data_IF_909121242239
#
_entry.id   IF_909121242239
#
_cell.length_a   1.000
_cell.length_b   1.000
_cell.length_c   1.000
_cell.angle_alpha   90.00
_cell.angle_beta   90.00
_cell.angle_gamma   90.00
#
_symmetry.space_group_name_H-M   'P 1'
#
loop_
_entity.id
_entity.type
_entity.pdbx_description
1 polymer ?
2 non-polymer ?
3 non-polymer ?
4 water ?
#
# COMPACT_ATOMS: atom_id res chain seq x y z
N UNK A 36 2.48 21.97 -13.66
CA UNK A 36 1.10 21.51 -14.00
C UNK A 36 0.91 21.36 -15.52
N UNK A 37 0.36 20.23 -15.96
CA UNK A 37 -0.03 19.12 -15.08
C UNK A 37 1.11 18.11 -14.86
N UNK A 38 1.76 18.25 -13.71
CA UNK A 38 2.90 17.42 -13.34
C UNK A 38 2.92 17.21 -11.82
N UNK A 39 3.15 15.97 -11.40
CA UNK A 39 3.27 15.63 -9.99
C UNK A 39 4.73 15.39 -9.63
N UNK A 40 5.19 16.09 -8.60
CA UNK A 40 6.56 15.95 -8.11
C UNK A 40 6.72 14.71 -7.23
N UNK A 41 7.79 13.95 -7.48
CA UNK A 41 8.10 12.75 -6.70
C UNK A 41 9.50 12.85 -6.11
N UNK A 42 9.61 12.57 -4.81
CA UNK A 42 10.87 12.65 -4.09
C UNK A 42 11.25 11.28 -3.53
N UNK A 43 12.42 10.78 -3.93
CA UNK A 43 12.94 9.52 -3.39
C UNK A 43 13.79 9.80 -2.15
N UNK A 44 13.46 9.13 -1.05
CA UNK A 44 14.07 9.41 0.25
C UNK A 44 15.23 8.48 0.62
N UNK A 45 15.39 7.40 -0.14
CA UNK A 45 16.49 6.46 0.06
C UNK A 45 16.81 5.68 -1.22
N UNK A 46 17.90 4.91 -1.18
CA UNK A 46 18.31 4.06 -2.31
C UNK A 46 17.39 2.84 -2.49
N UNK A 47 16.54 2.59 -1.49
CA UNK A 47 15.58 1.49 -1.53
C UNK A 47 14.28 1.87 -2.24
N UNK A 48 14.05 3.17 -2.38
CA UNK A 48 12.87 3.70 -3.05
C UNK A 48 12.92 3.46 -4.56
N UNK A 49 11.75 3.33 -5.17
CA UNK A 49 11.63 3.14 -6.61
C UNK A 49 10.58 4.08 -7.18
N UNK A 50 10.84 4.59 -8.38
CA UNK A 50 9.94 5.50 -9.07
C UNK A 50 8.66 4.77 -9.49
N UNK A 51 7.49 5.29 -9.05
CA UNK A 51 6.19 4.72 -9.42
C UNK A 51 6.00 4.63 -10.93
N UNK A 52 5.28 3.60 -11.38
CA UNK A 52 5.14 3.33 -12.81
C UNK A 52 3.68 3.24 -13.26
N UNK A 53 3.36 4.01 -14.29
CA UNK A 53 2.08 3.93 -14.98
C UNK A 53 2.36 3.57 -16.43
N UNK A 54 2.48 2.27 -16.69
CA UNK A 54 2.94 1.77 -17.99
C UNK A 54 1.95 1.95 -19.14
N UNK A 55 0.72 1.47 -18.96
CA UNK A 55 -0.29 1.54 -20.01
C UNK A 55 -0.95 2.92 -20.09
N UNK A 56 -1.40 3.28 -21.30
CA UNK A 56 -2.13 4.52 -21.54
C UNK A 56 -3.42 4.59 -20.73
N UNK A 57 -4.09 3.45 -20.59
CA UNK A 57 -5.42 3.37 -20.00
C UNK A 57 -5.42 3.25 -18.47
N UNK A 58 -4.29 2.80 -17.91
CA UNK A 58 -4.15 2.59 -16.47
C UNK A 58 -4.50 3.83 -15.65
N UNK A 59 -5.19 3.61 -14.54
CA UNK A 59 -5.71 4.70 -13.70
C UNK A 59 -4.72 5.17 -12.64
N UNK A 60 -3.89 4.25 -12.16
CA UNK A 60 -2.98 4.54 -11.05
C UNK A 60 -1.52 4.23 -11.32
N UNK A 61 -0.70 4.43 -10.29
CA UNK A 61 0.74 4.23 -10.36
C UNK A 61 1.17 3.11 -9.42
N UNK A 62 1.92 2.15 -9.96
CA UNK A 62 2.43 1.03 -9.16
C UNK A 62 3.34 1.53 -8.04
N UNK A 63 3.02 1.15 -6.81
CA UNK A 63 3.80 1.55 -5.64
C UNK A 63 4.58 0.36 -5.09
N UNK A 64 5.90 0.53 -5.01
CA UNK A 64 6.81 -0.53 -4.58
C UNK A 64 7.19 -0.38 -3.11
N UNK A 65 7.46 -1.51 -2.46
CA UNK A 65 7.95 -1.52 -1.09
C UNK A 65 9.43 -1.14 -1.04
N UNK A 66 9.80 -0.38 -0.02
CA UNK A 66 11.20 -0.01 0.19
C UNK A 66 11.85 -0.83 1.31
N UNK A 67 11.12 -1.82 1.82
CA UNK A 67 11.65 -2.67 2.88
C UNK A 67 11.14 -4.11 2.82
N UNK A 68 11.98 -5.02 3.31
CA UNK A 68 11.62 -6.43 3.44
C UNK A 68 11.07 -6.65 4.85
N UNK A 69 9.83 -7.14 4.92
CA UNK A 69 9.14 -7.35 6.19
C UNK A 69 8.35 -8.66 6.20
N UNK A 70 8.41 -9.38 7.32
CA UNK A 70 7.66 -10.62 7.52
C UNK A 70 6.49 -10.37 8.47
N UNK A 71 5.27 -10.53 7.96
CA UNK A 71 4.05 -10.32 8.75
C UNK A 71 3.38 -11.63 9.10
N UNK A 72 3.36 -11.96 10.38
CA UNK A 72 2.68 -13.16 10.86
C UNK A 72 1.17 -12.90 11.00
N UNK A 73 0.35 -13.97 11.19
CA UNK A 73 -1.09 -13.80 11.34
C UNK A 73 -1.48 -12.67 12.30
N UNK A 74 -2.47 -11.88 11.90
CA UNK A 74 -3.04 -10.78 12.71
C UNK A 74 -2.13 -9.57 12.94
N UNK A 75 -0.86 -9.66 12.53
CA UNK A 75 0.11 -8.58 12.72
C UNK A 75 -0.19 -7.37 11.84
N UNK A 76 -0.04 -6.18 12.42
CA UNK A 76 -0.26 -4.92 11.71
C UNK A 76 1.05 -4.15 11.58
N UNK A 77 1.20 -3.45 10.46
CA UNK A 77 2.38 -2.63 10.19
C UNK A 77 2.11 -1.52 9.17
N UNK A 78 2.99 -0.52 9.16
CA UNK A 78 2.96 0.53 8.15
C UNK A 78 4.25 0.43 7.34
N UNK A 79 4.16 -0.18 6.16
CA UNK A 79 5.33 -0.41 5.31
C UNK A 79 5.75 0.87 4.59
N UNK A 80 7.03 1.20 4.72
CA UNK A 80 7.61 2.41 4.13
C UNK A 80 7.89 2.22 2.64
N UNK A 81 7.59 3.25 1.85
CA UNK A 81 7.88 3.25 0.42
C UNK A 81 9.11 4.09 0.10
N UNK A 82 9.49 4.95 1.05
CA UNK A 82 10.58 5.93 0.90
C UNK A 82 10.35 6.86 -0.30
N UNK A 83 9.07 7.04 -0.64
CA UNK A 83 8.64 7.89 -1.74
C UNK A 83 7.78 9.02 -1.18
N UNK A 84 8.03 10.24 -1.64
CA UNK A 84 7.26 11.41 -1.23
C UNK A 84 6.68 12.13 -2.44
N UNK A 85 5.42 12.53 -2.35
CA UNK A 85 4.75 13.24 -3.45
C UNK A 85 4.17 14.58 -3.01
N UNK A 86 4.00 15.49 -3.96
CA UNK A 86 3.42 16.81 -3.69
C UNK A 86 2.14 17.00 -4.49
N UNK A 87 1.07 16.35 -4.04
CA UNK A 87 -0.24 16.48 -4.67
C UNK A 87 -0.73 17.92 -4.56
N UNK A 88 -1.09 18.54 -5.69
CA UNK A 88 -1.63 19.91 -5.68
C UNK A 88 -3.02 19.98 -5.04
N UNK A 89 -3.44 21.20 -4.70
CA UNK A 89 -4.76 21.44 -4.11
C UNK A 89 -5.87 21.06 -5.08
N UNK A 90 -6.99 20.61 -4.53
CA UNK A 90 -8.14 20.19 -5.34
C UNK A 90 -8.06 18.75 -5.78
N UNK A 91 -7.16 17.99 -5.15
CA UNK A 91 -6.99 16.57 -5.44
C UNK A 91 -6.69 15.78 -4.16
N UNK A 92 -7.00 14.48 -4.20
CA UNK A 92 -6.59 13.55 -3.15
C UNK A 92 -6.00 12.29 -3.77
N UNK A 93 -4.94 11.78 -3.16
CA UNK A 93 -4.32 10.54 -3.60
C UNK A 93 -4.85 9.36 -2.82
N UNK A 94 -5.27 8.33 -3.54
CA UNK A 94 -5.74 7.10 -2.92
C UNK A 94 -4.66 6.02 -3.00
N UNK A 95 -3.93 5.86 -1.90
CA UNK A 95 -2.91 4.82 -1.79
C UNK A 95 -3.62 3.52 -1.42
N UNK A 96 -3.96 2.75 -2.45
CA UNK A 96 -4.89 1.63 -2.31
C UNK A 96 -4.28 0.27 -2.66
N UNK A 97 -5.03 -0.79 -2.36
CA UNK A 97 -4.61 -2.16 -2.60
C UNK A 97 -4.45 -2.49 -4.08
N UNK A 98 -3.79 -3.61 -4.34
CA UNK A 98 -3.58 -4.11 -5.69
C UNK A 98 -4.51 -5.29 -5.93
N UNK A 99 -5.06 -5.38 -7.14
CA UNK A 99 -6.07 -6.38 -7.48
C UNK A 99 -5.62 -7.83 -7.26
N UNK A 100 -4.43 -8.16 -7.77
CA UNK A 100 -3.89 -9.52 -7.67
C UNK A 100 -3.46 -9.91 -6.27
N UNK A 101 -2.81 -8.99 -5.57
CA UNK A 101 -2.31 -9.26 -4.21
C UNK A 101 -3.45 -9.45 -3.21
N UNK A 102 -4.40 -8.53 -3.19
CA UNK A 102 -5.51 -8.57 -2.24
C UNK A 102 -6.45 -9.78 -2.43
N UNK A 103 -6.57 -10.25 -3.67
CA UNK A 103 -7.42 -11.40 -3.97
C UNK A 103 -6.76 -12.73 -3.61
N UNK A 104 -5.45 -12.81 -3.81
CA UNK A 104 -4.70 -14.05 -3.59
C UNK A 104 -4.24 -14.26 -2.15
N UNK A 105 -3.90 -13.17 -1.46
CA UNK A 105 -3.34 -13.24 -0.11
C UNK A 105 -4.29 -12.65 0.94
N UNK A 106 -4.01 -12.94 2.21
CA UNK A 106 -4.76 -12.36 3.32
C UNK A 106 -4.25 -10.98 3.73
N UNK A 107 -3.35 -10.41 2.93
CA UNK A 107 -2.81 -9.08 3.18
C UNK A 107 -3.84 -8.01 2.84
N UNK A 108 -4.27 -7.27 3.86
CA UNK A 108 -5.30 -6.25 3.69
C UNK A 108 -4.71 -4.86 3.85
N UNK A 109 -4.78 -4.08 2.77
CA UNK A 109 -4.33 -2.69 2.78
C UNK A 109 -5.53 -1.76 2.94
N UNK A 110 -5.46 -0.91 3.96
CA UNK A 110 -6.45 0.14 4.15
C UNK A 110 -6.07 1.33 3.28
N UNK A 111 -6.96 1.70 2.37
CA UNK A 111 -6.73 2.81 1.45
C UNK A 111 -6.50 4.10 2.23
N UNK A 112 -5.27 4.62 2.14
CA UNK A 112 -4.90 5.88 2.77
C UNK A 112 -5.26 7.07 1.89
N UNK A 113 -5.78 8.12 2.52
CA UNK A 113 -6.13 9.35 1.81
C UNK A 113 -4.99 10.36 1.93
N UNK A 114 -4.31 10.60 0.82
CA UNK A 114 -3.12 11.45 0.81
C UNK A 114 -3.47 12.90 0.49
N UNK A 115 -3.28 13.77 1.49
CA UNK A 115 -3.60 15.19 1.39
C UNK A 115 -2.69 15.94 0.43
N UNK A 116 -3.17 17.09 -0.04
CA UNK A 116 -2.38 18.01 -0.84
C UNK A 116 -1.20 18.56 -0.04
N UNK A 117 -1.35 18.59 1.28
CA UNK A 117 -0.31 19.07 2.17
C UNK A 117 0.35 17.96 2.96
N UNK A 118 0.78 16.92 2.26
CA UNK A 118 1.59 15.87 2.86
C UNK A 118 2.79 15.56 1.98
N UNK A 119 3.98 15.93 2.47
CA UNK A 119 5.22 15.76 1.72
C UNK A 119 6.14 14.74 2.39
N UNK A 120 5.60 14.01 3.36
CA UNK A 120 6.36 12.98 4.08
C UNK A 120 6.38 11.65 3.37
N UNK A 121 7.01 10.66 4.02
CA UNK A 121 7.12 9.31 3.50
C UNK A 121 5.75 8.63 3.40
N UNK A 122 5.45 8.08 2.22
CA UNK A 122 4.19 7.37 2.00
C UNK A 122 4.25 5.99 2.64
N UNK A 123 3.33 5.74 3.58
CA UNK A 123 3.28 4.47 4.29
C UNK A 123 2.06 3.66 3.92
N UNK A 124 2.26 2.36 3.72
CA UNK A 124 1.17 1.46 3.37
C UNK A 124 0.58 0.81 4.62
N UNK A 125 -0.67 1.18 4.91
CA UNK A 125 -1.40 0.68 6.07
C UNK A 125 -1.90 -0.73 5.80
N UNK A 126 -1.23 -1.72 6.41
CA UNK A 126 -1.45 -3.12 6.07
C UNK A 126 -1.70 -4.02 7.29
N UNK A 127 -2.52 -5.04 7.10
CA UNK A 127 -2.75 -6.08 8.10
C UNK A 127 -2.75 -7.45 7.44
N UNK A 128 -2.07 -8.41 8.08
CA UNK A 128 -2.19 -9.81 7.72
C UNK A 128 -3.46 -10.36 8.36
N UNK A 129 -4.54 -10.43 7.58
CA UNK A 129 -5.85 -10.80 8.10
C UNK A 129 -6.04 -12.31 8.26
N UNK A 130 -4.99 -13.09 8.00
CA UNK A 130 -5.04 -14.54 8.19
C UNK A 130 -5.23 -14.86 9.66
N UNK A 131 -6.11 -15.82 9.94
CA UNK A 131 -6.44 -16.21 11.30
C UNK A 131 -5.24 -16.86 11.99
N UNK A 132 -5.10 -16.60 13.29
CA UNK A 132 -4.01 -17.17 14.09
C UNK A 132 -4.47 -18.48 14.74
N UNK A 133 -4.37 -19.57 13.98
CA UNK A 133 -4.83 -20.89 14.45
C UNK A 133 -3.77 -21.67 15.24
N UNK A 134 -2.67 -20.99 15.57
CA UNK A 134 -1.58 -21.55 16.39
C UNK A 134 -0.82 -22.73 15.75
N UNK A 135 -1.02 -22.93 14.45
CA UNK A 135 -0.31 -23.97 13.71
C UNK A 135 1.01 -23.47 13.12
N UNK A 136 1.94 -24.39 12.89
CA UNK A 136 3.27 -24.06 12.38
C UNK A 136 3.57 -24.72 11.04
N UNK A 137 4.38 -24.04 10.23
CA UNK A 137 4.84 -24.56 8.95
C UNK A 137 6.25 -24.03 8.65
N UNK A 138 6.96 -24.71 7.75
CA UNK A 138 8.32 -24.29 7.39
C UNK A 138 8.34 -23.32 6.21
N UNK A 139 7.17 -23.03 5.66
CA UNK A 139 7.05 -22.19 4.47
C UNK A 139 6.46 -20.82 4.76
N UNK A 140 7.15 -19.78 4.29
CA UNK A 140 6.58 -18.44 4.21
C UNK A 140 5.78 -18.35 2.93
N UNK A 141 4.98 -17.29 2.80
CA UNK A 141 4.20 -17.07 1.60
C UNK A 141 4.56 -15.73 0.97
N UNK A 142 4.70 -15.72 -0.35
CA UNK A 142 4.96 -14.48 -1.08
C UNK A 142 3.66 -13.73 -1.38
N UNK A 143 3.77 -12.59 -2.08
CA UNK A 143 2.60 -11.78 -2.42
C UNK A 143 1.71 -12.43 -3.50
N UNK A 144 2.18 -13.55 -4.05
CA UNK A 144 1.39 -14.37 -4.98
C UNK A 144 0.79 -15.59 -4.28
N UNK A 145 0.94 -15.64 -2.96
CA UNK A 145 0.46 -16.74 -2.11
C UNK A 145 1.13 -18.09 -2.37
N UNK A 146 2.32 -18.05 -2.96
CA UNK A 146 3.13 -19.25 -3.20
C UNK A 146 4.03 -19.51 -1.99
N UNK A 147 4.37 -20.77 -1.77
CA UNK A 147 5.31 -21.14 -0.71
C UNK A 147 6.72 -20.74 -1.12
N UNK A 148 7.39 -19.98 -0.25
CA UNK A 148 8.78 -19.58 -0.48
C UNK A 148 9.72 -20.68 0.02
N UNK A 149 10.43 -21.30 -0.92
CA UNK A 149 11.37 -22.38 -0.60
C UNK A 149 12.70 -21.82 -0.10
N UNK A 150 13.06 -22.22 1.11
CA UNK A 150 14.32 -21.79 1.73
C UNK A 150 15.31 -22.94 1.79
N UNK A 151 16.59 -22.62 1.65
CA UNK A 151 17.66 -23.60 1.82
C UNK A 151 17.99 -23.77 3.30
N UNK A 152 17.88 -22.67 4.05
CA UNK A 152 18.00 -22.71 5.50
C UNK A 152 16.61 -22.86 6.12
N UNK A 153 16.35 -24.04 6.67
CA UNK A 153 15.03 -24.41 7.20
C UNK A 153 14.69 -23.68 8.50
N UNK A 154 13.59 -22.93 8.47
CA UNK A 154 13.10 -22.21 9.65
C UNK A 154 11.64 -22.57 9.95
N UNK A 155 11.18 -22.22 11.15
CA UNK A 155 9.82 -22.54 11.58
C UNK A 155 8.97 -21.28 11.72
N UNK A 156 7.88 -21.22 10.95
CA UNK A 156 6.99 -20.06 10.93
C UNK A 156 5.57 -20.41 11.36
N UNK A 157 4.81 -19.40 11.77
CA UNK A 157 3.37 -19.53 12.01
C UNK A 157 2.66 -19.68 10.67
N UNK A 158 1.68 -20.57 10.61
CA UNK A 158 0.93 -20.80 9.37
C UNK A 158 0.17 -19.54 8.96
N UNK A 159 0.30 -19.16 7.70
CA UNK A 159 -0.38 -17.98 7.16
C UNK A 159 0.45 -16.72 7.24
N UNK A 160 1.76 -16.88 7.40
CA UNK A 160 2.69 -15.75 7.43
C UNK A 160 3.13 -15.36 6.03
N UNK A 161 3.28 -14.06 5.80
CA UNK A 161 3.70 -13.55 4.50
C UNK A 161 5.01 -12.78 4.59
N UNK A 162 5.79 -12.84 3.52
CA UNK A 162 6.99 -12.02 3.39
C UNK A 162 6.85 -11.09 2.19
N UNK A 163 7.07 -9.80 2.42
CA UNK A 163 7.08 -8.81 1.36
C UNK A 163 8.52 -8.38 1.12
N UNK A 164 9.02 -8.67 -0.08
CA UNK A 164 10.40 -8.35 -0.46
C UNK A 164 10.53 -6.88 -0.85
N UNK A 165 11.72 -6.34 -0.67
CA UNK A 165 12.04 -4.97 -1.07
C UNK A 165 11.93 -4.81 -2.59
N UNK A 166 11.16 -3.81 -3.02
CA UNK A 166 11.03 -3.50 -4.44
C UNK A 166 9.85 -4.15 -5.15
N UNK A 167 8.98 -4.80 -4.39
CA UNK A 167 7.82 -5.50 -4.94
C UNK A 167 6.58 -4.61 -5.06
N UNK A 168 5.81 -4.82 -6.12
CA UNK A 168 4.53 -4.16 -6.31
C UNK A 168 3.52 -4.68 -5.29
N UNK A 169 3.17 -3.84 -4.32
CA UNK A 169 2.18 -4.21 -3.31
C UNK A 169 0.97 -3.28 -3.30
N UNK A 170 1.13 -2.08 -3.87
CA UNK A 170 0.07 -1.09 -3.88
C UNK A 170 0.06 -0.26 -5.16
N UNK A 171 -0.93 0.64 -5.26
CA UNK A 171 -1.01 1.60 -6.35
C UNK A 171 -1.58 2.94 -5.87
N UNK A 172 -1.26 4.02 -6.59
CA UNK A 172 -1.74 5.36 -6.23
C UNK A 172 -2.66 5.93 -7.30
N UNK A 173 -3.92 6.16 -6.93
CA UNK A 173 -4.91 6.76 -7.83
C UNK A 173 -5.31 8.14 -7.30
N UNK A 174 -5.10 9.17 -8.12
CA UNK A 174 -5.41 10.54 -7.74
C UNK A 174 -6.72 11.00 -8.38
N UNK A 175 -7.60 11.58 -7.56
CA UNK A 175 -8.92 12.04 -8.01
C UNK A 175 -9.21 13.47 -7.55
N UNK A 176 -9.94 14.25 -8.38
CA UNK A 176 -10.38 15.60 -8.01
C UNK A 176 -11.36 15.57 -6.84
N UNK A 177 -11.30 16.59 -5.99
CA UNK A 177 -12.15 16.68 -4.80
C UNK A 177 -12.94 17.98 -4.75
N UNK A 178 -14.06 17.95 -4.01
CA UNK A 178 -14.89 19.13 -3.81
C UNK A 178 -14.90 19.51 -2.33
N UNK A 179 -14.37 20.69 -2.02
CA UNK A 179 -14.25 21.16 -0.64
C UNK A 179 -14.89 22.54 -0.43
N UNK A 180 -16.23 22.58 -0.26
CA UNK A 180 -16.91 23.84 0.00
C UNK A 180 -16.85 24.27 1.47
N UNK A 181 -17.04 25.57 1.72
CA UNK A 181 -17.10 26.09 3.09
C UNK A 181 -18.45 25.76 3.71
N UNK A 182 -18.43 25.02 4.83
CA UNK A 182 -19.64 24.47 5.44
C UNK A 182 -20.61 25.52 5.98
N UNK A 183 -21.90 25.23 5.87
CA UNK A 183 -22.95 26.09 6.42
C UNK A 183 -24.01 25.27 7.15
N UNK A 184 -24.22 25.59 8.42
CA UNK A 184 -25.21 24.89 9.24
C UNK A 184 -26.63 25.35 8.93
N UNK A 185 -27.52 24.39 8.70
CA UNK A 185 -28.94 24.66 8.47
C UNK A 185 -29.80 23.83 9.43
N UNK A 186 -31.01 24.32 9.70
CA UNK A 186 -31.97 23.58 10.52
C UNK A 186 -32.79 22.62 9.65
N UNK A 187 -32.94 22.98 8.38
CA UNK A 187 -33.60 22.14 7.38
C UNK A 187 -32.94 22.32 6.02
N UNK A 188 -33.05 21.30 5.17
CA UNK A 188 -32.47 21.34 3.83
C UNK A 188 -33.39 22.04 2.83
N UNK A 189 -32.79 22.87 1.98
CA UNK A 189 -33.52 23.56 0.91
C UNK A 189 -33.44 22.75 -0.39
N UNK A 190 -34.61 22.47 -0.96
CA UNK A 190 -34.76 21.63 -2.17
C UNK A 190 -34.12 20.25 -2.01
X LIG B 1 -10.46 -10.66 10.37
X LIG C 1 -12.20 3.64 -1.48
X LIG C 1 -11.58 3.65 -2.82
X LIG C 1 -12.75 5.07 -1.13
X LIG C 1 -13.41 2.68 -1.42
X LIG C 1 -11.26 3.27 -0.41
X LIG C 1 -11.14 2.31 -3.11
X LIG C 1 -12.33 5.44 0.18
X LIG C 1 -13.39 1.94 -0.19
X LIG D 1 -10.64 -6.14 7.13
X LIG D 1 -11.68 -6.37 8.23
X LIG D 1 -9.31 -5.73 7.75
X LIG D 1 -10.46 -7.40 6.29
X LIG D 1 -11.12 -5.04 6.25
X LIG D 1 -12.98 -6.52 7.65
X LIG D 1 -9.03 -4.36 7.43
X LIG D 1 -11.56 -8.29 6.52
X LIG E 1 21.21 -17.94 4.55
#
# INVERSE_FOLDING_TARGET
MGSSHHHHHHSSGLVPRGSHMASMTGGQQMGRGSMTNTLQVKLLSKNARMPERNHKTDAGYDIFSAETVVLEPQEKAVIKTDVAVSIPEGYVGLLTSRSGVSSKTHLVIETGKIDAGYHGNLGINIKNDHEDDKMQTIFLRNIDNEKIFEKERHLYKLGSYRIEKGERIAQLVIVPIWTPELKQVEEFESVSERGEKGFGSSGV
NI NI
TRS C C1 C2 C3 N O1 O2 O3
TRS C C1 C2 C3 N O1 O2 O3
NI NI
#
